data_IF_134122790488
#
_entry.id   IF_134122790488
#
_cell.length_a   1.000
_cell.length_b   1.000
_cell.length_c   1.000
_cell.angle_alpha   90.00
_cell.angle_beta   90.00
_cell.angle_gamma   90.00
#
_symmetry.space_group_name_H-M   'P 1'
#
loop_
_entity.id
_entity.type
_entity.pdbx_description
1 polymer ?
#
# COMPACT_ATOMS: atom_id res chain seq x y z
N UNK A 1 21.78 30.96 73.18
CA UNK A 1 20.80 31.17 73.25
C UNK A 1 20.05 30.02 72.12
N UNK A 2 19.24 29.14 72.40
CA UNK A 2 18.53 28.01 71.76
C UNK A 2 18.87 27.24 70.18
N UNK A 3 18.61 26.34 69.56
CA UNK A 3 18.56 25.41 70.56
C UNK A 3 18.75 24.03 69.60
N UNK A 4 18.64 22.69 70.29
CA UNK A 4 17.85 21.74 69.74
C UNK A 4 18.77 20.68 68.94
N UNK A 5 19.30 19.75 69.70
CA UNK A 5 19.55 18.09 69.22
C UNK A 5 18.26 17.62 69.25
N UNK A 6 18.33 16.35 68.33
CA UNK A 6 17.70 15.08 68.55
C UNK A 6 18.39 14.10 67.80
N UNK A 7 18.80 12.82 67.97
CA UNK A 7 19.61 11.85 67.08
C UNK A 7 17.69 10.95 66.63
N UNK A 8 18.10 10.08 65.63
CA UNK A 8 17.79 8.65 65.80
C UNK A 8 18.45 7.90 65.10
N UNK A 9 19.21 6.62 65.62
CA UNK A 9 20.17 5.46 65.27
C UNK A 9 19.01 4.62 64.05
N UNK A 10 20.09 4.09 63.39
CA UNK A 10 19.68 2.78 62.82
C UNK A 10 18.68 1.72 62.69
N UNK A 11 18.48 0.96 61.41
CA UNK A 11 17.60 0.15 61.32
C UNK A 11 18.47 -0.58 59.75
N UNK A 12 19.12 -1.63 60.13
CA UNK A 12 19.67 -2.31 58.24
C UNK A 12 18.17 -3.08 58.39
N UNK A 13 17.59 -3.19 56.97
CA UNK A 13 16.57 -3.48 56.67
C UNK A 13 17.14 -4.56 55.10
N UNK A 14 17.19 -5.87 55.70
CA UNK A 14 17.47 -6.89 54.38
C UNK A 14 16.48 -6.48 53.63
N UNK A 15 17.16 -6.56 52.01
CA UNK A 15 16.13 -6.59 51.20
C UNK A 15 16.51 -7.90 50.35
N UNK A 16 14.92 -8.40 50.46
CA UNK A 16 14.91 -9.72 49.32
C UNK A 16 15.18 -9.92 48.07
N UNK A 17 15.43 -11.21 47.45
CA UNK A 17 16.10 -11.46 46.85
C UNK A 17 15.48 -11.67 45.20
N UNK A 18 14.39 -10.75 45.28
CA UNK A 18 14.04 -10.50 44.26
C UNK A 18 14.08 -9.68 43.47
N UNK A 19 14.62 -8.31 43.62
CA UNK A 19 15.94 -7.76 42.88
C UNK A 19 16.54 -7.45 42.56
N UNK A 20 17.46 -9.18 42.57
CA UNK A 20 18.77 -8.72 41.56
C UNK A 20 18.46 -10.06 40.41
N UNK A 21 17.27 -10.62 40.17
CA UNK A 21 16.88 -10.81 39.15
C UNK A 21 16.11 -9.27 38.09
N UNK A 22 15.56 -8.74 38.13
CA UNK A 22 15.22 -7.74 37.66
C UNK A 22 16.53 -6.84 37.19
N UNK A 23 17.64 -6.52 38.10
CA UNK A 23 19.05 -6.08 37.49
C UNK A 23 19.75 -6.33 37.04
N UNK A 24 19.88 -7.84 37.36
CA UNK A 24 20.53 -8.65 36.39
C UNK A 24 19.78 -8.87 34.91
N UNK A 25 18.36 -9.16 34.78
CA UNK A 25 17.57 -8.83 33.24
C UNK A 25 17.61 -7.45 32.73
N UNK A 26 18.18 -6.23 33.66
CA UNK A 26 18.10 -4.75 32.92
C UNK A 26 19.49 -4.61 32.49
N UNK A 27 20.42 -4.98 32.90
CA UNK A 27 22.00 -5.06 32.55
C UNK A 27 22.45 -5.97 31.75
N UNK A 28 21.59 -7.31 31.53
CA UNK A 28 21.29 -8.13 30.23
C UNK A 28 20.93 -7.27 29.41
N UNK A 29 19.66 -6.68 29.84
CA UNK A 29 19.16 -5.98 28.69
C UNK A 29 20.12 -4.57 28.16
N UNK A 30 20.97 -4.32 28.73
CA UNK A 30 21.63 -2.99 28.51
C UNK A 30 22.64 -3.75 27.63
N UNK A 31 23.27 -4.88 27.98
CA UNK A 31 24.49 -4.78 27.86
C UNK A 31 24.06 -5.82 25.81
N UNK A 32 22.51 -5.93 25.87
CA UNK A 32 22.25 -6.21 24.80
C UNK A 32 21.67 -5.19 23.60
N UNK A 33 21.71 -4.00 24.17
CA UNK A 33 21.66 -2.51 23.60
C UNK A 33 22.88 -2.15 23.77
N UNK A 34 23.80 -2.10 24.21
CA UNK A 34 25.03 -2.16 23.75
C UNK A 34 26.07 -2.53 22.54
N UNK A 35 25.65 -3.94 22.88
CA UNK A 35 26.15 -4.64 21.96
C UNK A 35 25.29 -4.84 20.67
N UNK A 36 24.05 -4.33 20.37
CA UNK A 36 23.34 -3.53 19.90
C UNK A 36 23.67 -2.33 18.66
N UNK A 37 24.20 -1.45 19.68
CA UNK A 37 24.33 -0.11 18.89
C UNK A 37 26.04 -0.27 18.58
N UNK A 38 26.85 -1.28 19.45
CA UNK A 38 28.51 -1.47 18.36
C UNK A 38 28.10 -2.74 16.98
N UNK A 39 27.03 -2.97 16.76
CA UNK A 39 26.94 -3.51 15.27
C UNK A 39 27.15 -2.55 14.40
N UNK A 40 28.19 -2.39 13.59
CA UNK A 40 28.23 -1.31 12.77
C UNK A 40 26.80 -1.55 11.86
N UNK A 41 25.63 -0.90 11.82
CA UNK A 41 24.45 -0.59 11.05
C UNK A 41 24.93 -0.86 9.13
N UNK A 42 24.82 -2.34 8.99
CA UNK A 42 24.64 -2.78 7.65
C UNK A 42 23.44 -2.35 7.67
N UNK A 43 23.11 -1.50 6.58
CA UNK A 43 22.09 -1.17 5.92
C UNK A 43 21.30 -2.64 5.22
N UNK A 44 19.97 -2.50 5.85
CA UNK A 44 19.83 -3.44 5.30
C UNK A 44 19.49 -3.65 3.76
N UNK A 45 19.70 -4.79 2.82
CA UNK A 45 20.16 -4.85 1.61
C UNK A 45 18.83 -4.23 0.34
N UNK A 46 18.89 -2.86 0.34
CA UNK A 46 17.79 -2.42 -0.53
C UNK A 46 17.45 -3.51 -1.64
N UNK A 47 18.77 -4.16 -2.21
CA UNK A 47 18.68 -5.08 -3.44
C UNK A 47 17.30 -6.11 -3.47
N UNK A 48 16.93 -6.49 -2.14
CA UNK A 48 15.96 -7.94 -2.15
C UNK A 48 14.99 -7.36 -1.99
N UNK A 49 14.53 -6.03 -1.88
CA UNK A 49 13.17 -5.58 -1.52
C UNK A 49 12.68 -4.80 -3.27
N UNK A 50 13.96 -4.54 -3.73
CA UNK A 50 13.38 -3.64 -4.99
C UNK A 50 12.50 -4.07 -6.08
N UNK A 51 13.33 -5.92 -5.89
CA UNK A 51 11.98 -6.07 -7.38
C UNK A 51 10.74 -6.16 -6.68
N UNK A 52 10.11 -6.23 -5.62
CA UNK A 52 9.11 -6.46 -5.21
C UNK A 52 8.03 -5.43 -5.44
N UNK A 53 9.30 -4.15 -4.49
CA UNK A 53 8.76 -2.91 -5.02
C UNK A 53 8.50 -2.30 -6.64
N UNK A 54 9.21 -2.61 -7.16
CA UNK A 54 9.06 -2.66 -8.61
C UNK A 54 7.58 -3.16 -9.52
N UNK A 55 7.15 -4.51 -9.14
CA UNK A 55 6.33 -4.98 -9.55
C UNK A 55 4.95 -4.24 -9.22
N UNK A 56 4.89 -3.29 -7.58
CA UNK A 56 4.25 -3.05 -7.00
C UNK A 56 3.82 -1.46 -7.64
N UNK A 57 4.90 -0.93 -8.15
CA UNK A 57 4.87 -0.06 -8.80
C UNK A 57 4.02 0.12 -10.77
N UNK A 58 3.44 -1.49 -11.20
CA UNK A 58 3.17 -1.29 -12.16
C UNK A 58 1.90 -1.20 -11.89
N UNK A 59 1.16 -0.91 -10.77
CA UNK A 59 -0.53 -0.58 -10.81
C UNK A 59 -0.41 0.81 -10.70
N UNK A 60 0.83 1.15 -10.37
CA UNK A 60 1.08 3.04 -10.24
C UNK A 60 0.99 3.26 -11.46
N UNK A 61 1.49 3.10 -12.27
CA UNK A 61 1.62 2.84 -13.80
C UNK A 61 0.34 2.67 -14.86
N UNK A 62 -0.15 1.89 -14.14
CA UNK A 62 -1.56 1.58 -14.39
C UNK A 62 -2.59 2.79 -14.28
N UNK A 63 -2.18 2.75 -13.27
CA UNK A 63 -3.29 4.40 -12.59
C UNK A 63 -3.19 5.36 -13.63
N UNK A 64 -2.19 5.71 -13.76
CA UNK A 64 -1.38 6.77 -14.65
C UNK A 64 -2.33 7.08 -15.94
N UNK A 65 -1.88 5.21 -16.63
CA UNK A 65 -1.99 5.30 -17.75
C UNK A 65 -3.56 5.04 -18.06
N UNK A 66 -4.87 4.86 -17.42
CA UNK A 66 -6.14 4.84 -17.42
C UNK A 66 -7.02 6.19 -17.17
N UNK A 67 -5.61 7.28 -16.74
CA UNK A 67 -6.27 8.96 -16.26
C UNK A 67 -5.70 9.31 -17.56
N UNK A 68 -5.36 9.40 -18.09
CA UNK A 68 -4.74 9.36 -19.57
C UNK A 68 -4.88 9.08 -20.74
N UNK A 69 -5.33 7.81 -20.92
CA UNK A 69 -5.80 7.13 -21.98
C UNK A 69 -6.63 7.52 -22.30
N UNK A 70 -7.54 7.98 -22.03
CA UNK A 70 -9.32 8.73 -22.53
C UNK A 70 -9.15 10.27 -22.84
N UNK A 71 -7.61 11.16 -22.57
CA UNK A 71 -7.72 11.97 -23.40
C UNK A 71 -7.81 12.39 -24.84
N UNK A 72 -7.30 11.79 -25.07
CA UNK A 72 -6.69 11.69 -27.19
C UNK A 72 -7.99 10.94 -27.64
N UNK A 73 -8.84 9.78 -27.41
CA UNK A 73 -9.44 9.62 -28.14
C UNK A 73 -10.60 9.62 -27.58
N UNK A 74 -10.61 10.60 -26.64
CA UNK A 74 -12.73 10.49 -26.51
C UNK A 74 -13.19 11.11 -27.74
N UNK A 75 -12.86 12.21 -28.81
CA UNK A 75 -13.44 12.54 -29.54
C UNK A 75 -14.20 11.68 -30.70
N UNK A 76 -12.81 10.42 -30.99
CA UNK A 76 -13.06 9.62 -32.15
C UNK A 76 -13.92 8.26 -31.30
N UNK A 77 -14.02 8.40 -30.02
CA UNK A 77 -14.88 7.39 -29.57
C UNK A 77 -16.21 8.17 -29.74
N UNK A 78 -16.47 9.62 -29.50
CA UNK A 78 -17.76 9.94 -29.63
C UNK A 78 -18.27 9.89 -30.75
N UNK A 79 -17.40 10.07 -31.73
CA UNK A 79 -18.09 9.54 -33.29
C UNK A 79 -18.69 7.89 -33.72
N UNK A 80 -17.34 7.13 -32.98
CA UNK A 80 -17.31 5.55 -33.52
C UNK A 80 -18.75 5.14 -32.41
N UNK A 81 -18.96 5.16 -31.13
CA UNK A 81 -20.34 5.17 -30.52
C UNK A 81 -21.43 6.13 -30.75
N UNK A 82 -21.32 6.98 -31.91
CA UNK A 82 -22.45 7.68 -32.18
C UNK A 82 -22.95 8.72 -31.09
N UNK A 83 -22.59 9.02 -30.20
CA UNK A 83 -22.40 9.95 -29.06
C UNK A 83 -21.69 11.39 -29.38
N UNK A 84 -21.23 11.89 -30.62
CA UNK A 84 -21.19 12.81 -30.88
C UNK A 84 -21.19 14.12 -30.39
N UNK A 85 -21.11 14.95 -30.09
CA UNK A 85 -21.82 16.62 -29.52
C UNK A 85 -22.52 16.18 -28.18
N UNK A 86 -22.98 15.60 -27.71
CA UNK A 86 -23.45 15.15 -26.35
C UNK A 86 -22.30 15.21 -25.03
N UNK A 87 -22.20 16.27 -24.49
CA UNK A 87 -21.16 16.91 -23.97
C UNK A 87 -21.18 16.08 -22.14
N UNK A 88 -22.42 15.47 -22.15
CA UNK A 88 -22.94 14.79 -20.73
C UNK A 88 -22.45 13.38 -21.40
N UNK A 89 -22.75 12.75 -22.39
CA UNK A 89 -22.34 11.58 -22.59
C UNK A 89 -20.91 11.06 -22.38
N UNK A 90 -19.86 12.51 -23.20
CA UNK A 90 -18.61 12.41 -22.72
C UNK A 90 -18.04 12.68 -21.40
N UNK A 91 -17.94 13.72 -20.98
CA UNK A 91 -18.11 13.93 -19.55
C UNK A 91 -18.50 12.45 -18.44
N UNK A 92 -19.80 11.86 -18.62
CA UNK A 92 -19.47 10.47 -18.46
C UNK A 92 -18.53 9.79 -18.48
N UNK A 93 -18.44 9.13 -19.35
CA UNK A 93 -17.28 8.32 -20.24
C UNK A 93 -16.15 8.61 -18.82
N UNK A 94 -15.64 9.87 -18.75
CA UNK A 94 -14.31 9.85 -17.92
C UNK A 94 -14.89 9.99 -16.90
N UNK A 95 -15.97 10.58 -16.21
CA UNK A 95 -16.49 10.70 -14.78
C UNK A 95 -16.70 9.24 -14.06
N UNK A 96 -17.17 8.70 -14.80
CA UNK A 96 -17.64 7.15 -14.34
C UNK A 96 -16.76 6.44 -13.97
N UNK A 97 -15.50 6.27 -14.70
CA UNK A 97 -14.15 5.83 -14.09
C UNK A 97 -13.82 6.06 -12.83
N UNK A 98 -13.74 7.49 -12.54
CA UNK A 98 -13.56 7.92 -11.35
C UNK A 98 -14.80 7.68 -10.32
N UNK A 99 -16.11 7.73 -10.68
CA UNK A 99 -17.11 7.10 -9.35
C UNK A 99 -16.69 5.04 -9.30
N UNK A 100 -16.33 4.83 -9.99
CA UNK A 100 -15.74 3.44 -10.15
C UNK A 100 -14.32 3.19 -9.10
N UNK A 101 -13.47 4.34 -8.93
CA UNK A 101 -12.08 4.49 -8.22
C UNK A 101 -12.82 4.89 -6.93
N UNK A 102 -13.58 5.86 -6.85
CA UNK A 102 -14.02 6.11 -5.03
C UNK A 102 -14.36 4.93 -5.40
N UNK A 103 -15.62 3.81 -5.41
CA UNK A 103 -16.04 1.93 -4.47
C UNK A 103 -14.78 1.43 -4.66
N UNK A 104 -13.49 1.96 -5.48
CA UNK A 104 -12.50 0.91 -4.84
C UNK A 104 -11.62 1.22 -3.73
N UNK A 105 -11.19 2.41 -4.51
CA UNK A 105 -10.61 3.42 -2.72
C UNK A 105 -11.28 2.82 -1.60
N UNK A 106 -12.87 2.75 -1.54
CA UNK A 106 -13.82 2.55 -0.31
C UNK A 106 -13.45 1.02 0.35
N UNK A 107 -13.80 -0.22 -0.85
CA UNK A 107 -13.45 -1.52 -0.32
C UNK A 107 -11.81 -2.00 -0.53
N UNK A 108 -10.88 -0.92 -0.42
CA UNK A 108 -9.60 -0.93 -0.70
C UNK A 108 -8.63 -1.76 0.76
N UNK A 109 -9.06 -1.12 1.83
CA UNK A 109 -8.91 -1.27 3.13
C UNK A 109 -9.29 -2.96 3.91
N UNK A 110 -10.53 -2.89 3.63
CA UNK A 110 -11.33 -4.31 3.72
C UNK A 110 -10.99 -5.34 2.45
N UNK A 111 -10.43 -5.11 1.76
CA UNK A 111 -9.63 -6.16 0.59
C UNK A 111 -8.48 -6.41 1.42
N UNK A 112 -7.62 -5.41 1.53
CA UNK A 112 -6.31 -5.68 1.92
C UNK A 112 -5.62 -6.17 3.10
N UNK A 113 -6.71 -6.11 3.99
CA UNK A 113 -6.51 -6.41 5.40
C UNK A 113 -7.00 -7.86 5.72
N UNK A 114 -8.48 -8.44 4.56
CA UNK A 114 -8.90 -9.79 4.48
C UNK A 114 -8.15 -10.27 3.76
N UNK A 115 -7.66 -10.40 2.76
CA UNK A 115 -7.08 -11.33 1.49
C UNK A 115 -5.76 -11.09 1.76
N UNK A 116 -5.00 -10.11 1.84
CA UNK A 116 -3.47 -9.53 2.06
C UNK A 116 -3.19 -8.43 0.79
N UNK A 117 -1.61 -8.41 1.16
CA UNK A 117 -1.53 -7.52 -0.21
C UNK A 117 -1.35 -7.66 -1.44
N UNK A 118 -0.95 -9.21 -1.11
CA UNK A 118 -0.34 -9.85 -2.76
C UNK A 118 -1.88 -10.18 -3.57
N UNK A 119 -2.73 -11.04 -2.91
CA UNK A 119 -4.09 -11.11 -3.09
C UNK A 119 -5.39 -9.77 -3.54
N UNK A 120 -4.78 -8.56 -2.86
CA UNK A 120 -5.61 -7.15 -3.40
C UNK A 120 -4.89 -6.94 -4.54
N UNK A 121 -3.91 -6.61 -5.19
CA UNK A 121 -2.97 -6.38 -6.25
C UNK A 121 -3.72 -7.28 -7.19
N UNK A 122 -3.68 -8.49 -7.41
CA UNK A 122 -4.62 -9.43 -8.04
C UNK A 122 -6.08 -8.99 -8.41
N UNK A 123 -6.28 -8.78 -6.92
CA UNK A 123 -7.73 -8.49 -7.08
C UNK A 123 -8.07 -7.35 -7.96
N UNK A 124 -7.32 -6.52 -8.09
CA UNK A 124 -7.24 -5.01 -8.37
C UNK A 124 -6.85 -5.18 -10.06
N UNK A 125 -6.13 -5.76 -10.66
CA UNK A 125 -5.59 -6.45 -11.58
C UNK A 125 -6.73 -7.21 -12.46
N UNK A 126 -7.77 -7.63 -12.09
CA UNK A 126 -8.82 -8.43 -12.35
C UNK A 126 -9.97 -7.76 -13.16
N UNK A 127 -10.18 -6.52 -13.01
CA UNK A 127 -11.26 -5.22 -12.81
C UNK A 127 -10.95 -5.29 -14.03
N UNK A 128 -9.44 -4.67 -14.39
CA UNK A 128 -8.88 -3.86 -14.91
C UNK A 128 -8.77 -4.65 -16.32
N UNK A 129 -8.35 -5.31 -16.48
CA UNK A 129 -8.33 -6.68 -17.66
C UNK A 129 -9.93 -6.68 -18.14
N UNK A 130 -10.50 -6.95 -17.40
CA UNK A 130 -12.11 -7.04 -17.82
C UNK A 130 -12.76 -6.06 -18.44
N UNK A 131 -12.75 -4.85 -17.39
CA UNK A 131 -13.14 -3.66 -17.69
C UNK A 131 -12.18 -3.22 -18.95
N UNK A 132 -11.56 -3.26 -19.19
CA UNK A 132 -10.54 -2.37 -20.09
C UNK A 132 -10.94 -3.71 -21.57
N UNK A 133 -10.85 -4.43 -21.46
CA UNK A 133 -10.94 -5.52 -23.00
C UNK A 133 -12.50 -5.12 -23.19
N UNK A 134 -13.48 -4.75 -21.90
CA UNK A 134 -14.92 -4.69 -22.63
C UNK A 134 -14.79 -3.27 -23.28
N UNK A 135 -14.17 -2.13 -22.70
CA UNK A 135 -14.21 -0.78 -23.28
C UNK A 135 -13.57 -0.79 -24.63
N UNK A 136 -12.42 -1.43 -24.79
CA UNK A 136 -11.66 -1.86 -26.36
C UNK A 136 -12.75 -3.00 -27.21
N UNK A 137 -13.85 -3.89 -26.54
CA UNK A 137 -14.92 -4.39 -27.56
C UNK A 137 -16.25 -3.82 -27.98
N UNK A 138 -16.37 -2.89 -27.21
CA UNK A 138 -17.69 -2.33 -27.28
C UNK A 138 -18.10 -1.87 -28.49
N UNK A 139 -19.09 -1.57 -28.91
CA UNK A 139 -19.80 -1.17 -29.94
C UNK A 139 -21.10 0.16 -29.44
N UNK A 140 -21.20 0.02 -28.44
CA UNK A 140 -22.46 0.81 -28.01
C UNK A 140 -21.69 1.56 -26.55
N UNK A 141 -22.22 3.06 -26.51
CA UNK A 141 -22.22 3.63 -25.15
C UNK A 141 -22.48 3.16 -24.30
N UNK A 142 -23.63 2.41 -23.63
CA UNK A 142 -23.52 1.95 -22.45
C UNK A 142 -22.52 0.71 -22.39
N UNK A 143 -22.03 0.17 -23.09
CA UNK A 143 -20.54 -0.82 -23.14
C UNK A 143 -19.42 -0.19 -22.62
N UNK A 144 -19.26 0.89 -23.02
CA UNK A 144 -18.53 1.79 -22.77
C UNK A 144 -18.33 2.53 -21.19
N UNK A 145 -19.52 2.69 -20.92
CA UNK A 145 -20.04 3.50 -19.56
C UNK A 145 -19.45 2.42 -18.38
N UNK A 146 -20.30 0.83 -18.68
CA UNK A 146 -19.81 0.04 -17.85
C UNK A 146 -18.05 -0.43 -17.67
N UNK A 147 -17.70 -0.81 -18.72
CA UNK A 147 -16.43 -1.01 -18.92
C UNK A 147 -15.40 -0.24 -17.91
N UNK A 148 -15.96 1.31 -18.57
CA UNK A 148 -15.15 2.51 -17.67
C UNK A 148 -15.20 2.27 -16.31
N UNK A 149 -16.84 1.71 -15.51
CA UNK A 149 -16.82 1.66 -14.11
C UNK A 149 -15.97 0.98 -13.74
N UNK A 150 -16.02 -0.82 -14.58
CA UNK A 150 -15.28 -1.97 -14.01
C UNK A 150 -13.81 -1.63 -13.98
N UNK A 151 -13.44 -0.99 -14.65
CA UNK A 151 -11.43 -0.44 -14.66
C UNK A 151 -11.48 0.61 -13.83
N UNK A 152 -12.56 1.01 -13.25
CA UNK A 152 -12.33 2.35 -12.26
C UNK A 152 -12.31 1.64 -10.62
N UNK A 153 -13.03 0.84 -10.27
CA UNK A 153 -13.19 0.07 -9.47
C UNK A 153 -11.52 -1.14 -9.07
N UNK A 154 -10.68 -1.30 -10.14
CA UNK A 154 -9.19 -1.79 -9.65
C UNK A 154 -8.81 -0.51 -9.49
N UNK A 155 -8.94 0.34 -10.49
CA UNK A 155 -7.82 2.13 -10.67
C UNK A 155 -7.79 2.59 -9.11
N UNK A 156 -9.18 2.15 -8.08
CA UNK A 156 -8.97 2.60 -6.60
C UNK A 156 -8.12 1.89 -6.08
N UNK A 157 -8.56 0.32 -6.09
CA UNK A 157 -8.06 -0.33 -5.32
C UNK A 157 -6.63 -0.32 -5.17
N UNK A 158 -5.69 -0.45 -6.47
CA UNK A 158 -4.21 -0.58 -6.51
C UNK A 158 -3.63 0.56 -5.94
N UNK A 159 -3.78 1.32 -5.85
CA UNK A 159 -2.70 2.43 -5.32
C UNK A 159 -2.51 2.36 -3.90
N UNK A 160 -3.48 2.71 -3.28
CA UNK A 160 -3.96 2.45 -2.04
C UNK A 160 -3.12 1.13 -0.99
N UNK A 161 -3.79 -0.09 -2.04
CA UNK A 161 -2.38 -1.24 -1.83
C UNK A 161 -1.07 -1.32 -1.54
N UNK A 162 -0.63 -0.74 -3.16
CA UNK A 162 0.37 -0.20 -3.43
C UNK A 162 1.27 0.83 -1.97
N UNK A 163 0.47 1.52 -1.81
CA UNK A 163 1.67 2.35 -0.49
C UNK A 163 1.24 1.28 0.58
N UNK A 164 0.42 0.95 0.95
CA UNK A 164 0.59 -0.10 1.77
C UNK A 164 1.78 -1.36 1.60
N UNK A 165 1.30 -2.19 0.67
CA UNK A 165 3.05 -2.71 0.33
C UNK A 165 3.94 -2.64 0.43
N UNK A 166 4.09 -0.96 -0.42
CA UNK A 166 5.28 -0.56 0.03
C UNK A 166 6.21 -0.48 1.27
N UNK A 167 5.68 0.46 1.95
CA UNK A 167 5.84 0.74 3.42
C UNK A 167 6.31 -0.29 4.35
N UNK A 168 5.26 -1.29 4.22
CA UNK A 168 5.78 -2.59 4.58
C UNK A 168 6.89 -3.72 4.01
N UNK A 169 7.18 -3.57 3.18
CA UNK A 169 7.73 -4.45 2.54
C UNK A 169 9.39 -3.35 2.53
N UNK A 170 9.19 -2.45 2.62
CA UNK A 170 10.64 -1.63 2.23
C UNK A 170 11.69 -1.42 4.18
N UNK A 171 12.79 -1.52 3.64
CA UNK A 171 13.91 -0.91 4.89
C UNK A 171 13.24 0.56 5.27
N UNK A 172 13.72 0.70 6.39
CA UNK A 172 12.84 1.54 7.00
C UNK A 172 13.91 3.54 6.16
N UNK A 173 15.22 3.30 6.45
CA UNK A 173 16.11 4.16 5.19
C UNK A 173 15.65 4.36 3.29
N UNK A 174 15.29 3.54 3.14
CA UNK A 174 14.88 3.62 1.49
C UNK A 174 13.34 3.72 1.05
N UNK A 175 12.27 3.33 2.70
CA UNK A 175 11.12 3.88 2.42
C UNK A 175 10.18 5.36 1.44
N UNK A 176 11.35 6.36 2.26
CA UNK A 176 10.73 7.15 1.03
C UNK A 176 11.06 7.51 -0.85
N UNK A 177 11.98 6.70 -1.02
CA UNK A 177 12.55 6.99 -2.35
C UNK A 177 11.48 5.88 -3.22
N UNK A 178 10.86 4.52 -2.37
CA UNK A 178 10.07 3.77 -3.04
C UNK A 178 8.94 4.57 -2.75
N UNK A 179 8.40 5.22 -2.04
CA UNK A 179 7.49 5.97 -2.15
C UNK A 179 7.83 6.64 -3.42
N UNK A 180 8.68 7.33 -3.76
CA UNK A 180 8.88 8.40 -5.19
C UNK A 180 8.83 7.67 -6.45
N UNK A 181 8.76 6.16 -6.22
CA UNK A 181 8.84 5.00 -7.72
C UNK A 181 7.32 5.07 -8.24
N UNK A 182 6.55 4.39 -7.13
CA UNK A 182 5.25 4.97 -7.10
C UNK A 182 4.79 6.33 -7.95
N UNK A 183 4.97 7.43 -7.63
CA UNK A 183 4.66 8.53 -8.08
C UNK A 183 5.42 8.29 -9.58
N UNK A 184 6.67 8.22 -9.99
CA UNK A 184 7.23 8.20 -10.84
C UNK A 184 6.59 7.14 -11.91
N UNK A 185 6.30 6.43 -11.68
CA UNK A 185 5.18 5.19 -12.12
C UNK A 185 4.08 6.07 -12.74
N UNK A 186 3.36 6.36 -12.05
CA UNK A 186 2.32 7.16 -12.51
C UNK A 186 2.75 7.81 -13.66
N UNK A 187 3.66 8.68 -13.19
CA UNK A 187 3.84 9.97 -14.33
C UNK A 187 4.43 9.35 -15.85
N UNK A 188 4.95 8.40 -15.84
CA UNK A 188 5.32 7.53 -16.94
C UNK A 188 4.23 6.77 -17.82
N UNK A 189 3.03 6.63 -16.95
CA UNK A 189 2.00 5.94 -17.27
C UNK A 189 1.05 6.43 -17.72
N UNK A 190 1.05 8.12 -17.75
CA UNK A 190 0.05 9.23 -18.25
C UNK A 190 1.06 9.36 -19.25
N UNK A 191 2.40 9.61 -18.97
CA UNK A 191 3.36 9.67 -20.49
C UNK A 191 2.96 8.97 -21.78
N UNK A 192 2.96 7.39 -21.24
CA UNK A 192 2.91 6.01 -22.24
C UNK A 192 1.66 5.76 -22.71
N UNK A 193 0.56 6.78 -21.81
CA UNK A 193 -0.91 6.77 -22.84
C UNK A 193 -0.68 7.93 -23.55
N UNK A 194 -0.49 9.14 -23.79
CA UNK A 194 -0.74 9.98 -24.20
C UNK A 194 0.62 9.43 -25.33
N UNK A 195 1.65 9.14 -25.76
CA UNK A 195 2.24 8.43 -26.61
C UNK A 195 1.40 7.56 -27.51
N UNK A 196 0.82 6.45 -26.81
CA UNK A 196 0.14 5.41 -27.82
C UNK A 196 -1.35 6.58 -28.39
N UNK A 197 -1.58 7.41 -27.65
CA UNK A 197 -2.71 7.92 -28.21
C UNK A 197 -2.27 8.63 -29.28
N UNK A 198 -1.65 9.05 -30.05
CA UNK A 198 -0.62 10.09 -30.94
C UNK A 198 -1.42 9.41 -32.18
N UNK A 199 -1.53 8.15 -32.91
CA UNK A 199 -2.09 7.89 -33.85
C UNK A 199 -3.70 7.69 -34.02
N UNK A 200 -4.28 7.95 -33.18
CA UNK A 200 -5.90 7.96 -32.88
C UNK A 200 -6.43 8.53 -34.05
N UNK A 201 -5.78 10.06 -34.67
CA UNK A 201 -6.45 11.06 -35.53
C UNK A 201 -5.99 10.32 -36.76
N UNK A 202 -5.35 9.32 -37.12
CA UNK A 202 -4.84 9.27 -38.62
C UNK A 202 -5.33 7.83 -38.20
N UNK A 203 -5.81 6.42 -37.45
CA UNK A 203 -5.63 5.53 -38.23
C UNK A 203 -7.10 5.19 -36.94
N UNK A 204 -8.33 5.01 -37.86
CA UNK A 204 -10.16 4.86 -37.58
C UNK A 204 -9.68 3.39 -36.62
N UNK A 205 -9.95 3.36 -35.44
CA UNK A 205 -10.63 2.60 -34.65
C UNK A 205 -9.26 2.14 -33.89
N UNK A 206 -8.35 2.66 -33.64
CA UNK A 206 -6.98 2.78 -32.98
C UNK A 206 -7.45 2.98 -31.18
N UNK A 207 -8.48 3.81 -31.21
CA UNK A 207 -9.12 4.14 -29.41
C UNK A 207 -9.22 2.93 -28.70
N UNK A 208 -9.64 1.74 -29.94
CA UNK A 208 -9.75 0.09 -29.00
C UNK A 208 -8.34 -0.41 -28.76
N UNK A 209 -7.35 -0.24 -29.35
CA UNK A 209 -5.72 -0.54 -28.97
C UNK A 209 -5.28 0.20 -27.64
N UNK A 210 -5.80 1.08 -27.75
CA UNK A 210 -5.33 2.33 -26.60
C UNK A 210 -5.73 1.73 -25.33
N UNK A 211 -7.23 1.27 -25.08
CA UNK A 211 -8.11 0.53 -23.94
C UNK A 211 -7.50 -0.73 -24.02
N UNK A 212 -7.14 -1.49 -25.29
CA UNK A 212 -6.86 -2.90 -25.10
C UNK A 212 -5.65 -3.52 -24.77
N UNK A 213 -4.57 -2.37 -25.09
CA UNK A 213 -2.81 -2.26 -24.71
C UNK A 213 -2.89 -2.28 -22.88
N UNK A 214 -3.62 -1.59 -22.15
CA UNK A 214 -3.71 -1.72 -20.83
C UNK A 214 -3.80 -3.23 -20.11
N UNK A 215 -4.39 -3.60 -21.23
CA UNK A 215 -4.95 -5.60 -20.33
C UNK A 215 -3.18 -6.49 -20.28
N UNK A 216 -2.20 -5.49 -21.17
CA UNK A 216 -0.82 -6.51 -20.69
C UNK A 216 -0.42 -6.06 -19.76
N UNK A 217 -0.04 -4.41 -19.16
CA UNK A 217 0.60 -4.68 -18.27
C UNK A 217 -0.04 -5.05 -16.76
N UNK A 218 -1.48 -4.59 -16.96
CA UNK A 218 -2.42 -5.70 -15.86
C UNK A 218 -2.29 -6.97 -15.76
N UNK A 219 -2.13 -7.81 -16.66
CA UNK A 219 -1.87 -9.35 -16.76
C UNK A 219 -0.83 -9.46 -16.18
N UNK A 220 0.62 -8.66 -16.44
CA UNK A 220 1.83 -8.50 -16.13
C UNK A 220 1.92 -8.52 -14.34
N UNK A 221 1.00 -7.47 -13.93
CA UNK A 221 0.67 -7.05 -12.71
C UNK A 221 0.57 -8.72 -11.73
N UNK A 222 -1.10 -9.02 -11.89
CA UNK A 222 -1.09 -10.16 -11.76
C UNK A 222 -0.21 -11.40 -11.87
N UNK A 223 0.65 -11.59 -12.90
CA UNK A 223 1.22 -12.98 -12.65
C UNK A 223 2.40 -12.50 -11.89
N UNK A 224 3.04 -11.16 -12.18
CA UNK A 224 4.51 -11.10 -11.23
C UNK A 224 4.23 -11.45 -9.70
N UNK A 225 3.00 -10.67 -9.73
CA UNK A 225 2.60 -10.61 -7.99
C UNK A 225 2.59 -11.85 -7.75
N UNK A 226 2.75 -13.49 -8.39
CA UNK A 226 2.34 -14.59 -7.85
C UNK A 226 4.00 -15.14 -7.01
N UNK A 227 5.19 -14.25 -7.74
CA UNK A 227 6.69 -14.19 -7.11
C UNK A 227 6.73 -13.64 -6.18
N UNK A 228 5.76 -12.51 -5.77
CA UNK A 228 6.29 -11.42 -4.81
C UNK A 228 6.07 -11.66 -3.45
N UNK A 229 6.63 -11.37 -2.40
CA UNK A 229 6.03 -11.81 -0.82
C UNK A 229 5.01 -10.79 -0.58
N UNK A 230 4.10 -11.64 -0.04
CA UNK A 230 3.45 -11.23 1.14
C UNK A 230 3.58 -10.24 2.31
N UNK A 231 3.09 -9.64 2.26
CA UNK A 231 3.32 -8.61 3.43
C UNK A 231 3.34 -9.08 4.78
N UNK A 232 4.94 -8.86 5.35
CA UNK A 232 5.05 -9.59 6.24
C UNK A 232 4.66 -9.41 8.01
N UNK A 233 4.48 -7.74 7.86
CA UNK A 233 3.58 -7.06 8.67
C UNK A 233 2.12 -7.42 8.60
N UNK A 234 1.05 -7.95 7.33
CA UNK A 234 0.25 -8.54 7.21
C UNK A 234 0.21 -10.19 7.78
N UNK A 235 0.90 -10.76 7.45
CA UNK A 235 1.17 -12.34 7.63
C UNK A 235 1.22 -12.57 9.53
N UNK A 236 1.87 -11.44 10.21
CA UNK A 236 1.80 -11.15 11.71
C UNK A 236 0.83 -10.89 11.97
N UNK A 237 0.22 -10.31 11.45
CA UNK A 237 -1.29 -9.58 12.03
C UNK A 237 -2.58 -10.97 11.98
N UNK A 238 -1.98 -11.35 10.91
CA UNK A 238 -3.10 -13.12 10.69
C UNK A 238 -2.59 -14.53 12.06
N UNK A 239 -2.05 -13.43 12.97
CA UNK A 239 -1.15 -14.96 13.31
C UNK A 239 -0.10 -15.60 12.96
N UNK A 240 0.05 -16.05 11.86
CA UNK A 240 1.38 -16.18 10.73
C UNK A 240 2.30 -16.30 10.99
N UNK A 241 3.21 -15.92 12.20
CA UNK A 241 4.07 -15.32 12.77
C UNK A 241 5.51 -16.10 12.24
N UNK A 242 5.63 -17.75 11.97
CA UNK A 242 6.71 -18.32 11.48
C UNK A 242 6.95 -17.51 10.08
N UNK A 243 5.64 -17.48 8.93
CA UNK A 243 5.80 -17.12 7.66
C UNK A 243 6.99 -15.69 7.92
N UNK A 244 5.95 -14.90 8.65
CA UNK A 244 5.89 -13.30 8.57
C UNK A 244 7.71 -13.30 8.97
N UNK A 245 8.36 -14.24 9.78
CA UNK A 245 9.45 -14.36 9.60
C UNK A 245 10.65 -14.38 8.51
N UNK A 246 9.94 -15.67 7.57
CA UNK A 246 10.83 -16.11 6.47
C UNK A 246 10.29 -15.12 5.62
N UNK A 247 9.47 -14.54 5.22
CA UNK A 247 9.68 -13.28 4.52
C UNK A 247 10.31 -12.05 4.75
N UNK A 248 9.94 -11.37 5.72
CA UNK A 248 11.01 -10.63 6.41
C UNK A 248 12.48 -10.84 6.37
N UNK A 249 13.01 -11.97 6.85
CA UNK A 249 14.15 -12.67 6.24
C UNK A 249 14.85 -12.46 4.81
N UNK A 250 13.59 -13.03 3.88
CA UNK A 250 13.71 -13.19 2.58
C UNK A 250 13.83 -11.24 2.17
N UNK A 251 13.44 -10.22 2.41
CA UNK A 251 13.19 -8.97 2.20
C UNK A 251 14.74 -8.22 3.00
N UNK A 252 14.94 -8.53 4.16
CA UNK A 252 15.37 -7.50 4.89
C UNK A 252 16.47 -8.16 5.33
N UNK A 253 16.62 -9.73 5.34
CA UNK A 253 17.61 -10.32 6.08
C UNK A 253 17.70 -11.31 7.30
N UNK A 254 18.37 -11.71 7.91
CA UNK A 254 18.37 -12.67 9.15
C UNK A 254 18.00 -11.81 10.18
N UNK A 255 19.41 -10.77 10.21
CA UNK A 255 19.65 -9.89 11.37
C UNK A 255 18.85 -9.16 11.78
N UNK A 256 17.98 -8.23 10.59
CA UNK A 256 16.89 -7.31 10.88
C UNK A 256 15.94 -7.94 11.07
N UNK A 257 15.73 -8.88 10.81
CA UNK A 257 14.18 -9.71 10.77
C UNK A 257 13.71 -10.34 12.05
N UNK A 258 14.82 -10.36 12.67
CA UNK A 258 14.43 -10.32 14.25
C UNK A 258 14.17 -9.26 15.15
N UNK A 259 14.45 -8.35 14.85
CA UNK A 259 14.46 -7.21 14.89
C UNK A 259 13.13 -6.29 14.91
N UNK A 260 12.62 -6.28 13.60
CA UNK A 260 11.38 -5.94 13.07
C UNK A 260 10.26 -6.88 13.89
N UNK A 261 10.63 -7.92 13.98
CA UNK A 261 9.38 -9.15 14.66
C UNK A 261 9.37 -8.50 16.41
N UNK A 262 10.74 -8.20 16.42
CA UNK A 262 10.78 -7.57 18.08
C UNK A 262 9.69 -6.53 18.30
N UNK A 263 9.72 -5.72 17.47
CA UNK A 263 9.22 -4.26 17.50
C UNK A 263 7.62 -4.80 17.14
N UNK A 264 7.68 -5.41 16.06
CA UNK A 264 5.69 -5.65 15.97
C UNK A 264 5.58 -6.19 17.18
N UNK A 265 5.91 -6.94 17.84
CA UNK A 265 5.46 -7.64 19.31
C UNK A 265 4.89 -6.33 20.57
N UNK A 266 5.95 -5.80 20.34
CA UNK A 266 6.16 -4.46 21.28
C UNK A 266 4.92 -3.55 21.24
N UNK A 267 4.86 -3.07 19.93
CA UNK A 267 3.46 -2.52 19.35
C UNK A 267 2.08 -3.18 19.68
N UNK A 268 1.80 -4.43 19.34
CA UNK A 268 0.97 -5.20 19.41
C UNK A 268 0.70 -5.50 21.05
N UNK A 269 1.39 -5.70 21.68
CA UNK A 269 1.33 -5.87 23.05
C UNK A 269 0.62 -3.96 23.98
N UNK A 270 0.90 -2.95 22.99
CA UNK A 270 0.57 -1.86 23.76
C UNK A 270 -0.57 -1.32 22.81
N UNK A 271 -1.22 -1.87 21.54
CA UNK A 271 -2.46 -1.65 21.13
C UNK A 271 -3.69 -2.28 21.22
N UNK A 272 -3.75 -2.36 22.99
CA UNK A 272 -5.22 -2.77 23.33
C UNK A 272 -6.20 -1.37 23.21
N UNK A 273 -5.99 -1.01 22.07
CA UNK A 273 -6.66 0.57 21.56
C UNK A 273 -7.96 -0.01 20.28
N UNK A 274 -9.43 0.21 21.02
CA UNK A 274 -10.30 0.38 20.30
C UNK A 274 -9.96 1.03 18.55
N UNK A 275 -10.24 -0.18 17.71
CA UNK A 275 -9.97 0.13 16.68
C UNK A 275 -11.31 1.35 16.15
N UNK A 276 -10.76 2.47 16.02
CA UNK A 276 -11.26 4.15 16.13
C UNK A 276 -12.58 4.24 14.90
N UNK A 277 -13.61 4.17 15.29
CA UNK A 277 -14.84 3.95 14.02
C UNK A 277 -15.09 5.48 13.44
N UNK A 278 -15.25 5.57 12.48
CA UNK A 278 -15.35 6.72 11.33
C UNK A 278 -16.15 7.78 11.78
N UNK A 279 -17.26 7.17 12.59
CA UNK A 279 -18.06 8.47 13.41
C UNK A 279 -17.38 8.94 14.84
N UNK A 280 -16.26 8.20 15.35
CA UNK A 280 -15.44 9.09 16.49
C UNK A 280 -14.26 9.75 16.17
N UNK A 281 -14.28 9.72 14.74
CA UNK A 281 -13.13 10.99 14.15
C UNK A 281 -14.19 12.13 13.60
N UNK A 282 -15.20 12.31 12.85
CA UNK A 282 -16.46 13.58 13.18
C UNK A 282 -16.71 14.16 14.19
N UNK A 283 -16.91 12.67 15.92
CA UNK A 283 -17.16 13.45 16.63
C UNK A 283 -16.57 14.61 17.59
N UNK A 284 -14.84 14.03 17.56
CA UNK A 284 -14.06 14.36 18.19
C UNK A 284 -14.44 14.23 19.62
N UNK A 285 -13.22 14.00 20.13
CA UNK A 285 -13.10 13.49 21.90
C UNK A 285 -13.12 14.87 23.04
N UNK A 286 -13.86 15.85 22.28
CA UNK A 286 -13.92 16.91 22.65
C UNK A 286 -15.27 17.16 23.98
N UNK A 287 -15.91 16.25 24.23
CA UNK A 287 -17.32 16.75 24.96
C UNK A 287 -17.41 15.56 26.26
N UNK A 288 -16.29 14.93 26.96
CA UNK A 288 -16.27 14.59 28.03
C UNK A 288 -15.33 14.91 29.21
N UNK A 289 -15.54 16.12 29.61
CA UNK A 289 -14.59 16.76 30.68
C UNK A 289 -14.85 18.34 30.84
N UNK A 290 -16.07 18.34 31.11
CA UNK A 290 -16.82 19.93 32.07
C UNK A 290 -17.95 19.27 32.96
#
# INVERSE_FOLDING_TARGET
MWGHYRENSFMYKRTPSKDNSNMEDVEANSDLLDNCMGKETSNPSWKRSLPHVLVATISSFLFGYHLGVVNEPLESISLDLGFHGNTLAEGLVVSICLGGAFFGCLLSGWIADGVGRRRAFQLSALPMIVGASMSAATNNLFGMLVGRLIVGTGLGLGPAVAALYVTEVSPAFVRGTYGAFIQIATCFGILGSLFIGIPVKEISGWWRVCFGLSTIPAAILALAMVFCAESPHWLYKQGRTAEAEVEFERLLGVSEAKFAISQLSKVDRGDDTDTVKFSELLHGHHSKGI
#
